data_IF_518398470335
#
_entry.id   IF_518398470335
#
_cell.length_a   1.000
_cell.length_b   1.000
_cell.length_c   1.000
_cell.angle_alpha   90.00
_cell.angle_beta   90.00
_cell.angle_gamma   90.00
#
_symmetry.space_group_name_H-M   'P 1'
#
loop_
_entity.id
_entity.type
_entity.pdbx_description
1 polymer ?
#
# COMPACT_ATOMS: atom_id res chain seq x y z
N UNK A 1 -23.20 11.74 -4.20
CA UNK A 1 -21.75 11.12 -5.34
C UNK A 1 -21.36 9.88 -5.11
N UNK A 2 -21.27 9.44 -6.47
CA UNK A 2 -20.23 7.91 -6.01
C UNK A 2 -19.10 8.08 -5.76
N UNK A 3 -18.23 6.82 -5.43
CA UNK A 3 -16.94 6.95 -4.94
C UNK A 3 -16.69 6.16 -6.22
N UNK A 4 -15.69 6.50 -7.07
CA UNK A 4 -14.94 6.08 -8.52
C UNK A 4 -14.37 4.81 -8.49
N UNK A 5 -14.05 4.43 -7.10
CA UNK A 5 -13.03 3.38 -6.22
C UNK A 5 -14.00 2.06 -5.98
N UNK A 6 -14.76 2.75 -5.36
CA UNK A 6 -15.84 1.53 -4.31
C UNK A 6 -17.57 1.55 -4.41
N UNK A 7 -17.99 2.62 -5.24
CA UNK A 7 -19.58 2.96 -5.82
C UNK A 7 -20.52 3.04 -4.37
N UNK A 8 -19.42 3.11 -3.31
CA UNK A 8 -20.21 3.78 -2.60
C UNK A 8 -20.65 5.22 -2.70
N UNK A 9 -21.90 5.55 -2.30
CA UNK A 9 -22.58 6.76 -2.17
C UNK A 9 -21.86 7.92 -0.87
N UNK A 10 -21.40 8.90 -1.24
CA UNK A 10 -20.43 9.94 -0.48
C UNK A 10 -21.22 11.32 -0.31
N UNK A 11 -21.27 12.37 0.64
CA UNK A 11 -21.36 13.25 0.57
C UNK A 11 -20.34 14.23 0.44
N UNK A 12 -19.25 13.42 0.35
CA UNK A 12 -18.00 14.28 0.81
C UNK A 12 -16.61 13.23 -0.63
N UNK A 13 -16.20 13.59 -1.42
CA UNK A 13 -15.17 12.78 -2.60
C UNK A 13 -14.03 13.75 -2.16
N UNK A 14 -12.91 13.28 -2.14
CA UNK A 14 -11.32 13.57 -2.44
C UNK A 14 -11.16 13.13 -3.61
N UNK A 15 -10.34 14.84 -4.02
CA UNK A 15 -9.62 13.92 -5.46
C UNK A 15 -8.27 13.69 -5.29
N UNK A 16 -7.78 12.18 -5.60
CA UNK A 16 -6.52 11.51 -5.16
C UNK A 16 -6.20 11.00 -6.68
N UNK A 17 -4.66 10.81 -6.78
CA UNK A 17 -3.77 9.98 -7.74
C UNK A 17 -3.23 8.95 -7.06
N UNK A 18 -4.24 7.81 -7.78
CA UNK A 18 -4.28 6.76 -7.43
C UNK A 18 -3.78 6.20 -8.29
N UNK A 19 -2.55 5.06 -8.20
CA UNK A 19 -1.46 4.21 -9.38
C UNK A 19 -2.02 5.53 -10.75
N UNK A 20 -1.19 6.66 -10.66
CA UNK A 20 -0.99 7.53 -11.68
C UNK A 20 -2.30 8.38 -12.13
N UNK A 21 -3.56 7.38 -11.83
CA UNK A 21 -4.78 8.26 -12.44
C UNK A 21 -5.51 8.70 -11.30
N UNK A 22 -6.14 10.20 -11.51
CA UNK A 22 -6.80 10.99 -10.85
C UNK A 22 -7.88 10.46 -10.62
N UNK A 23 -8.98 10.17 -9.55
CA UNK A 23 -10.15 9.77 -8.86
C UNK A 23 -10.68 10.39 -8.00
N UNK A 24 -12.43 10.51 -7.77
CA UNK A 24 -12.85 11.23 -6.91
C UNK A 24 -13.55 10.31 -5.95
N UNK A 25 -12.64 9.65 -4.55
CA UNK A 25 -12.53 8.47 -3.89
C UNK A 25 -13.47 9.31 -2.43
N UNK A 26 -14.23 8.51 -1.72
CA UNK A 26 -14.56 8.61 -0.34
C UNK A 26 -13.37 8.68 0.87
N UNK A 27 -13.91 9.08 1.56
CA UNK A 27 -12.76 9.08 3.12
C UNK A 27 -12.02 7.54 3.16
N UNK A 28 -12.38 6.36 3.20
CA UNK A 28 -12.23 5.28 3.29
C UNK A 28 -11.37 4.89 2.42
N UNK A 29 -11.76 4.84 0.81
CA UNK A 29 -10.65 5.01 -0.01
C UNK A 29 -9.78 5.95 -0.38
N UNK A 30 -9.66 7.02 0.02
CA UNK A 30 -8.58 8.02 -0.23
C UNK A 30 -7.29 7.65 0.40
N UNK A 31 -6.66 6.69 1.67
CA UNK A 31 -5.80 6.36 2.06
C UNK A 31 -5.53 4.79 1.48
N UNK A 32 -6.32 4.27 0.63
CA UNK A 32 -6.11 3.44 -0.80
C UNK A 32 -4.72 3.97 -1.91
N UNK A 33 -3.74 3.14 -1.97
CA UNK A 33 -2.62 3.07 -2.69
C UNK A 33 -2.28 3.97 -2.26
N UNK A 34 -1.83 4.75 -1.24
CA UNK A 34 -0.52 5.57 -0.76
C UNK A 34 0.52 4.77 -0.58
N UNK A 35 1.62 4.72 -1.48
CA UNK A 35 3.03 4.04 -0.71
C UNK A 35 3.31 4.11 0.86
N UNK A 36 3.19 3.46 1.89
CA UNK A 36 4.14 3.75 2.94
C UNK A 36 5.02 4.33 3.33
N UNK A 37 4.99 5.32 4.77
CA UNK A 37 6.36 5.86 4.49
C UNK A 37 7.74 5.23 4.70
N UNK A 38 7.84 3.95 4.74
CA UNK A 38 8.93 2.95 4.95
C UNK A 38 9.01 2.85 3.29
N UNK A 39 8.14 2.76 2.71
CA UNK A 39 8.51 2.00 0.71
C UNK A 39 9.18 3.75 0.02
N UNK A 40 8.62 4.64 0.80
CA UNK A 40 8.98 6.51 0.81
C UNK A 40 10.27 6.69 1.16
N UNK A 41 10.55 6.00 2.10
CA UNK A 41 11.67 6.99 2.75
C UNK A 41 13.44 6.27 2.12
N UNK A 42 13.14 4.53 2.00
CA UNK A 42 14.10 3.66 1.43
C UNK A 42 14.30 3.45 -0.39
N UNK A 43 13.08 3.86 -0.75
CA UNK A 43 12.60 3.37 -1.97
C UNK A 43 12.37 1.89 -2.47
N UNK A 44 11.33 1.83 -3.37
CA UNK A 44 11.49 0.56 -3.63
C UNK A 44 11.92 -0.73 -3.65
N UNK A 45 13.38 -0.16 -4.39
CA UNK A 45 14.41 -1.48 -4.30
C UNK A 45 14.60 -1.37 -3.10
N UNK A 46 14.78 -0.89 -2.28
CA UNK A 46 15.67 -0.84 -0.97
C UNK A 46 14.38 -1.40 -0.14
N UNK A 47 13.20 -1.60 0.02
CA UNK A 47 12.02 -1.86 0.72
C UNK A 47 11.83 -3.47 -0.18
N UNK A 48 11.95 -3.60 -0.61
CA UNK A 48 12.13 -5.08 -1.69
C UNK A 48 13.10 -6.17 -0.75
N UNK A 49 14.35 -5.63 -1.39
CA UNK A 49 15.45 -6.08 -0.65
C UNK A 49 15.42 -6.58 0.63
N UNK A 50 15.10 -5.89 1.70
CA UNK A 50 14.90 -5.80 2.85
C UNK A 50 13.57 -6.57 3.35
N UNK A 51 12.27 -6.93 2.74
CA UNK A 51 11.49 -7.68 2.62
C UNK A 51 12.28 -9.05 2.19
N UNK A 52 12.86 -9.25 1.52
CA UNK A 52 13.42 -10.58 0.94
C UNK A 52 14.18 -11.24 1.91
N UNK A 53 15.09 -10.25 2.28
CA UNK A 53 15.98 -10.43 3.56
C UNK A 53 15.32 -11.15 5.10
N UNK A 54 14.72 -10.59 5.23
CA UNK A 54 13.70 -10.87 6.53
C UNK A 54 12.58 -12.26 6.02
N UNK A 55 12.36 -12.29 5.22
CA UNK A 55 11.52 -13.85 4.67
C UNK A 55 12.95 -14.91 4.59
N UNK A 56 13.71 -14.86 4.01
CA UNK A 56 14.72 -15.77 3.85
C UNK A 56 16.03 -16.10 5.55
N UNK A 57 15.62 -14.80 6.16
CA UNK A 57 16.10 -15.36 7.88
C UNK A 57 15.14 -16.20 8.47
N UNK A 58 13.41 -15.55 8.38
CA UNK A 58 12.58 -16.62 8.79
C UNK A 58 12.52 -18.19 8.46
N UNK A 59 13.04 -18.33 7.26
CA UNK A 59 12.94 -19.68 6.62
C UNK A 59 14.57 -20.47 7.30
N UNK A 60 15.28 -19.74 7.46
CA UNK A 60 16.65 -20.42 7.85
C UNK A 60 16.50 -20.60 9.26
N UNK A 61 15.49 -19.99 10.15
CA UNK A 61 15.15 -20.39 11.60
C UNK A 61 14.45 -21.25 11.69
N UNK A 62 13.58 -21.72 10.68
CA UNK A 62 12.06 -22.30 10.63
C UNK A 62 12.99 -23.81 10.24
N UNK A 63 14.15 -23.91 9.37
CA UNK A 63 14.99 -25.42 9.28
C UNK A 63 15.88 -25.65 10.29
N UNK A 64 16.58 -24.84 11.38
CA UNK A 64 17.07 -24.88 12.34
C UNK A 64 16.18 -25.24 13.83
N UNK A 65 14.74 -25.36 13.49
CA UNK A 65 14.28 -26.04 14.78
C UNK A 65 13.76 -26.96 14.85
N UNK A 66 14.12 -27.97 15.87
CA UNK A 66 13.92 -29.50 14.98
C UNK A 66 12.67 -30.03 15.44
#
# INVERSE_FOLDING_TARGET
>A
MLCEMCGAESALLNTRRISGSVLQVCSTCSDSGSETAQMASIGRRAHIAQTLQKRNQKMRYSETDP
#
